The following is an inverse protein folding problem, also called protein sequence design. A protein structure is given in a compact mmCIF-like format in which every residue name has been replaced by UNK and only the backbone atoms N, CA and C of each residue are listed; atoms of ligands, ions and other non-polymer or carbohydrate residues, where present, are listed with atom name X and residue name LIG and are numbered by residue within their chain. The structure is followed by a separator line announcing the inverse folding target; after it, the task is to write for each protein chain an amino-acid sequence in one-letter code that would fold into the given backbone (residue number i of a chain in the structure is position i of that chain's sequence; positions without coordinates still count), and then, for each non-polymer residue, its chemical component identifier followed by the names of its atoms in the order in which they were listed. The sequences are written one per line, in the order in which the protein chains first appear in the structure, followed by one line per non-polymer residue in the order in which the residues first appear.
data_IF_573752020036
#
_entry.id   IF_573752020036
#
_cell.length_a   1.000
_cell.length_b   1.000
_cell.length_c   1.000
_cell.angle_alpha   90.00
_cell.angle_beta   90.00
_cell.angle_gamma   90.00
#
_symmetry.space_group_name_H-M   'P 1'
#
loop_
_entity.id
_entity.type
_entity.pdbx_description
1 polymer ?
#
# COMPACT_ATOMS: atom_id res chain seq x y z
N UNK A 1 -7.94 -2.37 8.95
CA UNK A 1 -7.23 -1.59 8.30
C UNK A 1 -7.41 -2.23 6.63
N UNK A 2 -6.91 -3.74 6.61
CA UNK A 2 -7.17 -4.16 5.28
C UNK A 2 -8.69 -4.87 5.10
N UNK A 3 -9.85 -4.64 4.43
CA UNK A 3 -10.50 -5.13 3.76
C UNK A 3 -10.31 -5.88 2.44
N UNK A 4 -11.40 -6.66 1.87
CA UNK A 4 -10.93 -7.72 0.54
C UNK A 4 -12.17 -8.78 0.54
N UNK A 5 -12.00 -9.14 -0.52
CA UNK A 5 -13.32 -10.74 -0.88
C UNK A 5 -13.43 -10.49 -2.36
N UNK A 6 -14.30 -10.95 -3.02
CA UNK A 6 -14.81 -11.32 -4.25
C UNK A 6 -15.21 -9.94 -4.78
N UNK A 7 -15.00 -9.82 -6.27
CA UNK A 7 -15.67 -8.76 -6.33
C UNK A 7 -16.25 -8.89 -8.01
N UNK A 8 -17.42 -8.12 -8.51
CA UNK A 8 -17.46 -8.30 -10.13
C UNK A 8 -16.82 -6.68 -10.69
N UNK A 9 -16.22 -6.46 -11.80
CA UNK A 9 -15.44 -5.10 -12.25
C UNK A 9 -16.35 -5.75 -13.70
N UNK A 10 -17.35 -5.11 -14.29
CA UNK A 10 -17.53 -4.83 -15.41
C UNK A 10 -18.00 -6.15 -15.96
N UNK A 11 -18.75 -6.94 -14.95
CA UNK A 11 -19.49 -8.33 -14.81
C UNK A 11 -17.82 -9.47 -14.57
N UNK A 12 -16.84 -9.24 -14.89
CA UNK A 12 -15.92 -10.20 -14.54
C UNK A 12 -15.40 -10.37 -12.96
N UNK A 13 -15.44 -11.73 -12.55
CA UNK A 13 -14.78 -11.51 -11.11
C UNK A 13 -13.62 -11.47 -11.22
N UNK A 14 -13.12 -10.75 -10.03
CA UNK A 14 -12.25 -10.55 -9.48
C UNK A 14 -11.89 -10.39 -8.04
N UNK A 15 -10.76 -10.59 -7.57
CA UNK A 15 -10.27 -10.32 -6.09
C UNK A 15 -10.10 -8.75 -5.93
N UNK A 16 -10.90 -8.46 -4.80
CA UNK A 16 -10.57 -6.48 -4.38
C UNK A 16 -9.98 -6.65 -3.33
N UNK A 17 -8.83 -6.08 -2.97
CA UNK A 17 -7.76 -5.98 -2.27
C UNK A 17 -7.29 -4.44 -1.41
N UNK A 18 -8.03 -3.67 -0.08
CA UNK A 18 -7.86 -2.27 -0.20
C UNK A 18 -7.69 -1.74 1.17
N UNK A 19 -7.03 -1.15 1.97
CA UNK A 19 -6.58 0.08 2.66
C UNK A 19 -7.66 0.88 3.16
N UNK A 20 -8.16 0.69 4.17
CA UNK A 20 -9.54 1.13 4.66
C UNK A 20 -8.87 2.14 5.92
N UNK A 21 -9.26 3.61 5.63
CA UNK A 21 -8.47 4.19 6.78
C UNK A 21 -9.69 4.79 7.89
N UNK A 22 -10.84 5.01 7.28
CA UNK A 22 -12.18 5.24 7.94
C UNK A 22 -12.40 7.13 7.11
N UNK A 23 -14.31 7.12 7.43
CA UNK A 23 -14.74 8.64 7.25
C UNK A 23 -14.44 9.48 8.00
N UNK A 24 -14.53 9.20 9.51
CA UNK A 24 -14.27 10.30 10.22
C UNK A 24 -13.49 9.77 11.87
N UNK A 25 -13.34 10.27 12.70
CA UNK A 25 -12.13 10.35 13.94
C UNK A 25 -12.13 8.65 14.12
N UNK A 26 -13.41 8.38 14.60
CA UNK A 26 -13.62 7.12 15.35
C UNK A 26 -13.22 6.21 14.83
N UNK A 27 -13.81 6.01 13.25
CA UNK A 27 -13.08 4.98 12.51
C UNK A 27 -12.47 5.29 11.51
N UNK A 28 -11.29 6.36 11.65
CA UNK A 28 -10.02 6.05 11.57
C UNK A 28 -9.28 5.75 12.39
N UNK A 29 -9.39 5.87 14.28
CA UNK A 29 -8.67 5.22 14.84
C UNK A 29 -8.74 3.98 14.81
N UNK A 30 -10.48 3.46 14.89
CA UNK A 30 -10.38 1.70 14.60
C UNK A 30 -10.06 1.21 13.63
N UNK A 31 -9.75 1.85 12.52
CA UNK A 31 -8.65 0.91 11.89
C UNK A 31 -7.51 1.30 11.44
N UNK A 32 -6.89 2.22 12.53
CA UNK A 32 -5.01 2.04 12.59
C UNK A 32 -4.95 3.21 11.54
N UNK A 33 -5.66 4.17 11.34
CA UNK A 33 -5.62 5.46 10.06
C UNK A 33 -5.13 4.54 8.97
N UNK A 34 -5.42 3.27 8.27
CA UNK A 34 -5.34 2.61 7.29
C UNK A 34 -3.75 1.61 7.66
N UNK A 35 -2.90 1.98 8.76
CA UNK A 35 -2.02 1.32 8.84
C UNK A 35 -2.21 -0.32 9.31
N UNK A 36 -1.89 -1.02 8.21
CA UNK A 36 -2.13 -2.61 8.72
C UNK A 36 -1.07 -3.42 9.64
N UNK A 37 -2.00 -3.85 10.77
CA UNK A 37 -1.21 -5.35 11.43
C UNK A 37 -0.74 -6.23 10.56
N UNK A 38 0.07 -7.20 11.15
CA UNK A 38 0.62 -8.61 10.62
C UNK A 38 -0.66 -9.42 10.40
N UNK A 39 -1.71 -9.49 10.85
CA UNK A 39 -2.47 -9.91 10.23
C UNK A 39 -3.40 -9.51 9.13
N UNK A 40 -3.41 -8.64 9.01
CA UNK A 40 -4.10 -7.72 7.78
C UNK A 40 -3.16 -8.45 6.42
N UNK A 41 -1.95 -7.95 6.43
CA UNK A 41 -0.97 -8.98 4.93
C UNK A 41 -1.15 -10.11 5.30
N UNK A 42 -1.51 -10.98 6.21
CA UNK A 42 -1.74 -12.26 6.31
C UNK A 42 -2.95 -12.30 5.77
N UNK A 43 -3.81 -11.99 5.91
CA UNK A 43 -5.14 -11.73 5.16
C UNK A 43 -5.49 -11.39 3.83
N UNK A 44 -4.53 -10.99 3.24
CA UNK A 44 -4.28 -10.17 2.09
C UNK A 44 -3.66 -11.38 1.20
N UNK A 45 -2.92 -12.49 1.77
CA UNK A 45 -1.89 -13.26 1.47
C UNK A 45 -2.96 -14.11 1.11
N UNK A 46 -4.05 -14.47 1.90
CA UNK A 46 -5.07 -15.59 1.71
C UNK A 46 -5.88 -15.31 1.05
N UNK A 47 -6.28 -13.99 0.15
CA UNK A 47 -7.12 -13.50 -0.67
C UNK A 47 -6.28 -13.42 -2.37
N UNK A 48 -5.25 -13.25 -2.28
CA UNK A 48 -3.95 -13.54 -3.50
C UNK A 48 -4.09 -14.92 -3.40
N UNK A 49 -3.71 -16.00 -2.60
CA UNK A 49 -3.73 -17.27 -2.93
C UNK A 49 -5.34 -17.76 -3.63
N UNK A 50 -6.40 -17.43 -2.83
CA UNK A 50 -7.42 -17.38 -3.56
C UNK A 50 -7.63 -17.06 -5.07
N UNK A 51 -7.54 -16.05 -5.36
CA UNK A 51 -7.35 -15.18 -6.52
C UNK A 51 -6.19 -16.26 -7.59
N UNK A 52 -5.07 -16.71 -7.25
CA UNK A 52 -4.05 -17.37 -7.84
C UNK A 52 -5.07 -19.17 -8.65
N UNK A 53 -5.00 -19.74 -7.22
CA UNK A 53 -6.49 -20.79 -7.15
C UNK A 53 -7.30 -20.62 -8.54
N UNK A 54 -8.33 -19.79 -8.59
CA UNK A 54 -9.07 -19.59 -9.37
C UNK A 54 -8.93 -19.03 -10.72
N UNK A 55 -7.78 -18.30 -10.86
CA UNK A 55 -7.60 -17.66 -12.01
C UNK A 55 -8.23 -16.34 -12.11
N UNK A 56 -8.29 -15.61 -11.00
CA UNK A 56 -8.81 -14.21 -10.59
C UNK A 56 -7.85 -13.22 -10.96
N UNK A 57 -8.32 -12.24 -11.58
CA UNK A 57 -7.19 -10.76 -11.77
C UNK A 57 -7.66 -10.35 -10.08
N UNK A 58 -6.12 -9.97 -9.45
CA UNK A 58 -6.03 -8.48 -8.32
C UNK A 58 -6.18 -7.58 -8.83
N UNK A 59 -6.93 -6.90 -7.86
CA UNK A 59 -6.69 -5.48 -7.91
C UNK A 59 -6.93 -5.00 -6.62
N UNK A 60 -5.15 -4.25 -6.10
CA UNK A 60 -5.26 -4.09 -4.59
C UNK A 60 -5.35 -1.65 -5.09
N UNK A 61 -5.97 -1.75 -4.24
CA UNK A 61 -6.50 -0.07 -3.49
C UNK A 61 -5.57 0.04 -2.66
N UNK A 62 -4.48 1.52 -2.64
CA UNK A 62 -3.62 1.44 -1.87
C UNK A 62 -3.68 2.81 -1.18
N UNK A 63 -3.97 2.78 0.30
CA UNK A 63 -3.76 4.37 0.81
C UNK A 63 -3.74 3.85 2.42
N UNK A 64 -2.61 4.33 2.68
CA UNK A 64 -2.19 3.85 3.92
C UNK A 64 -0.50 5.00 3.96
N UNK A 65 -0.25 5.72 5.37
CA UNK A 65 1.19 6.33 5.52
C UNK A 65 1.67 5.03 5.93
N UNK A 66 1.41 3.81 6.02
CA UNK A 66 3.03 2.71 6.01
C UNK A 66 2.12 1.56 7.16
N UNK A 67 2.66 0.72 7.32
CA UNK A 67 2.51 -0.38 8.13
C UNK A 67 2.56 0.29 9.79
N UNK A 68 2.04 -0.69 10.29
CA UNK A 68 1.35 -0.04 11.66
C UNK A 68 2.99 -0.62 12.70
N UNK A 69 3.20 0.35 13.67
CA UNK A 69 4.10 0.66 14.39
C UNK A 69 4.78 0.42 15.93
N UNK A 70 3.20 -0.31 15.92
CA UNK A 70 3.20 -0.42 17.23
C UNK A 70 3.67 -1.70 17.91
N UNK A 71 4.45 -1.93 18.79
CA UNK A 71 5.24 -2.98 19.75
C UNK A 71 4.58 -4.66 19.28
N UNK A 72 3.04 -4.25 19.73
CA UNK A 72 2.61 -6.03 19.48
C UNK A 72 2.28 -6.30 18.14
N UNK A 73 2.43 -5.13 16.83
CA UNK A 73 2.69 -6.14 15.75
C UNK A 73 4.16 -6.32 15.35
N UNK A 74 5.32 -5.69 15.86
CA UNK A 74 6.25 -6.28 15.92
C UNK A 74 6.55 -7.46 16.53
N UNK A 75 6.44 -7.79 17.91
CA UNK A 75 6.01 -9.32 18.52
C UNK A 75 5.32 -10.11 17.34
N UNK A 76 4.28 -10.08 16.52
CA UNK A 76 3.91 -10.94 15.90
C UNK A 76 4.27 -11.11 14.32
N UNK A 77 5.49 -9.98 14.26
CA UNK A 77 5.83 -10.62 12.96
C UNK A 77 5.88 -9.51 11.92
N UNK A 78 5.46 -8.21 12.26
CA UNK A 78 5.49 -7.02 10.94
C UNK A 78 6.14 -6.76 9.71
N UNK A 79 7.30 -7.09 9.99
CA UNK A 79 8.54 -7.07 8.82
C UNK A 79 8.25 -8.64 7.78
N UNK A 80 8.39 -9.56 8.70
CA UNK A 80 7.56 -10.51 7.83
C UNK A 80 6.72 -11.06 6.82
N UNK A 81 5.48 -10.30 7.38
CA UNK A 81 4.08 -10.43 6.82
C UNK A 81 3.56 -9.22 5.76
N UNK A 82 4.49 -8.54 6.00
CA UNK A 82 5.06 -7.68 4.83
C UNK A 82 5.83 -7.95 4.06
N UNK A 83 7.18 -8.74 4.11
CA UNK A 83 8.05 -9.45 2.50
C UNK A 83 7.37 -10.28 2.66
N UNK A 84 6.37 -11.32 3.26
CA UNK A 84 5.68 -12.22 2.29
C UNK A 84 4.22 -12.25 1.78
N UNK A 85 3.98 -10.79 2.29
CA UNK A 85 3.06 -10.00 1.43
C UNK A 85 3.41 -9.80 -0.64
N UNK A 86 4.23 -8.76 -0.31
CA UNK A 86 5.59 -9.21 -1.55
C UNK A 86 5.83 -9.45 -2.35
N UNK A 87 6.17 -10.85 -2.10
CA UNK A 87 6.45 -12.03 -2.30
C UNK A 87 5.77 -12.37 -3.14
N UNK A 88 4.33 -12.84 -2.14
CA UNK A 88 2.72 -12.97 -2.78
C UNK A 88 2.89 -12.40 -4.04
N UNK A 89 2.83 -11.27 -4.14
CA UNK A 89 2.29 -10.29 -5.25
C UNK A 89 3.45 -10.69 -6.30
N UNK A 90 4.33 -11.05 -6.43
CA UNK A 90 5.52 -11.11 -7.20
C UNK A 90 5.58 -13.37 -7.78
N UNK A 91 4.58 -13.96 -6.96
CA UNK A 91 4.54 -15.35 -7.36
C UNK A 91 3.14 -15.52 -7.89
N UNK A 92 2.48 -14.50 -8.45
CA UNK A 92 1.06 -14.74 -8.73
C UNK A 92 0.88 -14.82 -10.14
N UNK A 93 0.66 -16.03 -10.42
CA UNK A 93 0.48 -16.31 -12.03
C UNK A 93 -1.03 -15.53 -12.41
N UNK A 94 -2.02 -14.40 -11.98
CA UNK A 94 -3.38 -13.94 -12.57
C UNK A 94 -2.30 -12.29 -12.44
N UNK A 95 -3.39 -11.53 -13.34
CA UNK A 95 -2.75 -10.35 -13.29
C UNK A 95 -3.31 -9.36 -12.11
N UNK A 96 -2.38 -8.56 -11.74
CA UNK A 96 -2.27 -7.77 -10.47
C UNK A 96 -2.47 -6.31 -10.97
N UNK A 97 -3.14 -5.59 -10.59
CA UNK A 97 -3.17 -4.19 -10.84
C UNK A 97 -3.41 -3.45 -9.58
N UNK A 98 -2.66 -2.47 -8.84
CA UNK A 98 -2.43 -1.37 -7.90
C UNK A 98 -2.62 -0.20 -8.54
N UNK A 99 -3.78 0.02 -7.68
CA UNK A 99 -4.06 1.67 -7.59
C UNK A 99 -3.53 2.11 -5.97
N UNK A 100 -2.88 3.66 -6.03
CA UNK A 100 -2.65 4.10 -5.14
C UNK A 100 -3.76 5.58 -5.51
N UNK A 101 -4.72 5.10 -4.34
CA UNK A 101 -6.03 6.36 -4.50
C UNK A 101 -6.04 7.25 -3.41
N UNK A 102 -4.90 7.36 -2.78
CA UNK A 102 -4.71 8.60 -1.68
C UNK A 102 -2.83 8.51 -1.15
N UNK A 103 -2.69 7.87 -0.60
CA UNK A 103 -1.02 7.57 0.26
C UNK A 103 -0.93 6.70 0.13
N UNK A 104 0.47 6.27 -0.85
CA UNK A 104 0.93 5.42 -0.70
C UNK A 104 2.62 4.89 0.44
N UNK A 105 2.26 5.08 1.63
CA UNK A 105 3.62 5.21 2.21
C UNK A 105 4.12 3.78 2.85
N UNK A 106 5.54 3.92 1.97
CA UNK A 106 6.62 2.77 2.75
C UNK A 106 6.24 1.54 2.92
N UNK A 107 6.90 0.20 3.27
CA UNK A 107 6.66 -1.24 3.26
C UNK A 107 4.80 -1.45 3.08
N UNK A 108 4.23 -0.36 4.05
CA UNK A 108 2.91 -1.12 3.96
C UNK A 108 2.21 -0.61 2.68
N UNK A 109 2.41 0.43 1.97
CA UNK A 109 2.01 0.76 0.36
C UNK A 109 2.97 -0.86 0.01
N UNK A 110 3.91 -0.83 -0.33
CA UNK A 110 4.83 -2.19 -0.92
C UNK A 110 4.23 -2.96 -0.94
N UNK A 111 3.63 -3.56 -0.06
CA UNK A 111 3.25 -4.84 0.04
C UNK A 111 1.91 -4.84 -0.45
N UNK A 112 1.29 -3.95 -0.97
CA UNK A 112 0.36 -4.06 -2.12
C UNK A 112 0.56 -3.16 -3.51
N UNK A 113 1.72 -2.66 -3.56
CA UNK A 113 1.90 -1.85 -4.78
C UNK A 113 2.77 -2.90 -5.76
N UNK A 114 3.05 -3.62 -5.80
CA UNK A 114 4.06 -4.78 -6.09
C UNK A 114 3.12 -5.40 -7.27
N UNK A 115 2.65 -4.86 -8.27
CA UNK A 115 1.53 -5.80 -9.37
C UNK A 115 2.32 -5.30 -10.53
N UNK A 116 1.70 -6.46 -11.90
CA UNK A 116 1.90 -5.82 -13.31
C UNK A 116 1.65 -4.43 -13.54
N UNK A 117 0.43 -4.08 -12.81
CA UNK A 117 0.45 -2.17 -13.50
C UNK A 117 0.38 -1.36 -12.15
N UNK A 118 0.89 -0.53 -11.80
CA UNK A 118 0.36 0.63 -10.77
C UNK A 118 0.03 1.67 -11.84
N UNK A 119 -1.13 2.21 -11.12
CA UNK A 119 -1.72 3.12 -11.25
C UNK A 119 -1.44 4.31 -10.14
N UNK A 120 -1.79 5.14 -10.25
CA UNK A 120 -1.91 6.80 -9.52
C UNK A 120 -2.69 7.28 -9.53
N UNK A 121 -3.56 7.77 -8.70
CA UNK A 121 -4.77 8.99 -8.86
C UNK A 121 -3.90 10.31 -8.98
N UNK A 122 -4.80 11.21 -9.69
CA UNK A 122 -3.52 12.83 -10.04
C UNK A 122 -2.97 13.35 -8.64
N UNK A 123 -3.79 13.15 -7.26
CA UNK A 123 -3.56 13.70 -6.39
C UNK A 123 -2.88 12.99 -5.18
N UNK A 124 -2.68 11.81 -5.65
CA UNK A 124 -2.46 10.38 -4.54
C UNK A 124 -0.72 10.82 -4.57
N UNK A 125 -0.02 10.32 -3.49
CA UNK A 125 1.54 9.77 -3.45
C UNK A 125 1.92 8.82 -2.89
N UNK A 126 2.62 8.59 -3.25
CA UNK A 126 4.13 7.32 -3.12
C UNK A 126 5.24 7.39 -2.74
N UNK A 127 5.58 6.87 -1.85
CA UNK A 127 7.00 7.10 -1.39
C UNK A 127 7.57 6.27 -0.26
N UNK A 128 8.52 5.50 0.08
CA UNK A 128 9.53 5.34 0.77
C UNK A 128 9.38 5.29 2.22
N UNK A 129 8.84 6.74 2.28
CA UNK A 129 9.20 7.30 3.36
C UNK A 129 8.46 8.73 3.69
N UNK A 130 8.03 9.29 4.50
CA UNK A 130 7.32 10.59 4.56
C UNK A 130 8.33 11.46 4.92
N UNK A 131 7.83 12.84 3.89
CA UNK A 131 8.83 13.77 3.92
C UNK A 131 9.61 14.00 5.38
N UNK A 132 8.89 14.36 6.58
CA UNK A 132 9.40 14.71 8.05
C UNK A 132 10.39 13.84 8.31
N UNK A 133 10.12 11.90 8.23
CA UNK A 133 11.28 11.16 8.47
C UNK A 133 12.43 11.37 7.28
N UNK A 134 12.54 11.69 6.02
CA UNK A 134 13.68 12.02 5.11
C UNK A 134 14.29 13.44 5.73
N UNK A 135 13.35 14.49 6.20
CA UNK A 135 14.17 15.52 6.24
C UNK A 135 14.84 14.40 7.84
N UNK A 136 14.37 14.22 8.79
CA UNK A 136 14.91 14.10 10.23
C UNK A 136 16.14 13.70 9.87
N UNK A 137 16.29 12.38 8.73
CA UNK A 137 17.49 11.39 8.10
C UNK A 137 18.38 12.02 7.95
N UNK A 138 18.32 13.09 6.66
CA UNK A 138 18.94 13.55 5.46
C UNK A 138 19.78 14.76 6.49
N UNK A 139 18.72 15.63 7.48
CA UNK A 139 19.41 17.19 7.65
C UNK A 139 19.10 17.69 8.97
N UNK A 140 19.08 16.13 9.86
CA UNK A 140 18.63 16.12 10.71
C UNK A 140 17.53 17.27 11.69
N UNK A 141 16.58 17.42 10.82
CA UNK A 141 15.58 18.88 11.31
C UNK A 141 14.54 18.68 10.11
N UNK A 142 13.32 17.98 10.79
CA UNK A 142 12.38 17.91 10.68
C UNK A 142 11.35 19.53 9.24
N UNK A 143 11.50 19.85 10.25
CA UNK A 143 11.38 21.61 9.92
C UNK A 143 11.40 21.28 8.54
N UNK A 144 12.85 20.85 7.56
CA UNK A 144 13.17 21.07 6.36
C UNK A 144 12.33 19.86 5.73
N UNK A 145 10.83 19.49 5.97
CA UNK A 145 9.90 18.52 5.54
C UNK A 145 9.29 18.74 3.81
N UNK A 146 9.21 20.39 3.55
CA UNK A 146 8.80 20.70 2.21
C UNK A 146 10.39 20.52 1.16
N UNK A 147 11.66 20.70 1.60
CA UNK A 147 13.09 20.50 0.79
C UNK A 147 12.68 18.81 0.55
N UNK A 148 12.66 18.30 1.61
CA UNK A 148 12.20 16.55 1.37
C UNK A 148 11.41 16.13 0.22
N UNK A 149 10.15 16.73 0.46
CA UNK A 149 9.10 16.33 -0.39
C UNK A 149 9.55 16.85 -1.74
N UNK A 150 10.01 18.02 -1.94
CA UNK A 150 10.57 18.44 -3.18
C UNK A 150 11.49 17.28 -3.74
N UNK A 151 12.43 16.63 -3.04
CA UNK A 151 13.62 15.96 -2.90
C UNK A 151 12.84 14.30 -3.51
N UNK A 152 12.02 14.29 -2.97
CA UNK A 152 11.35 12.76 -2.79
C UNK A 152 10.60 12.51 -4.36
N UNK A 153 9.89 13.74 -4.72
CA UNK A 153 9.63 13.39 -6.11
C UNK A 153 8.00 12.30 -5.85
N UNK A 154 7.51 12.51 -4.87
CA UNK A 154 6.40 11.84 -4.35
C UNK A 154 5.15 11.80 -5.14
N UNK A 155 4.94 12.63 -6.14
CA UNK A 155 3.45 12.83 -7.11
C UNK A 155 3.32 11.80 -7.79
N UNK A 156 2.29 11.42 -8.12
CA UNK A 156 1.58 11.08 -9.69
C UNK A 156 2.44 11.53 -11.13
N UNK A 157 2.95 12.44 -11.29
CA UNK A 157 3.14 13.26 -12.82
C UNK A 157 4.76 12.81 -12.12
N UNK A 158 5.67 13.12 -11.16
CA UNK A 158 6.98 13.18 -10.89
C UNK A 158 6.79 11.07 -11.34
N UNK A 159 6.52 10.01 -10.56
CA UNK A 159 6.51 8.95 -10.64
C UNK A 159 6.51 8.58 -12.34
N UNK A 160 5.61 9.35 -12.61
CA UNK A 160 4.85 8.62 -14.52
C UNK A 160 6.22 9.10 -14.73
N UNK A 161 7.32 10.20 -14.96
CA UNK A 161 8.16 10.67 -15.54
C UNK A 161 9.49 9.93 -15.14
N UNK A 162 10.10 9.15 -14.01
CA UNK A 162 10.63 8.19 -13.41
C UNK A 162 10.53 6.77 -13.51
N UNK A 163 9.30 6.55 -14.48
CA UNK A 163 8.95 4.97 -14.60
C UNK A 163 8.63 4.07 -13.32
N UNK A 164 8.33 4.64 -12.44
CA UNK A 164 7.52 4.29 -11.29
C UNK A 164 5.78 3.05 -11.08
N UNK A 165 5.64 4.69 -11.58
CA UNK A 165 4.32 4.30 -11.91
C UNK A 165 3.78 4.48 -13.42
N UNK A 166 2.79 3.50 -14.13
CA UNK A 166 2.54 3.04 -15.18
C UNK A 166 1.74 4.47 -15.77
N UNK A 167 0.94 4.99 -14.84
CA UNK A 167 -0.32 5.65 -15.16
C UNK A 167 -1.00 6.36 -14.01
#
# INVERSE_FOLDING_TARGET
SIMGGLARLEGRPVVIIGQEKGSDTKSRIARNFGMARPEGYRKAIRLMDLANRFGLPVISLVDTPGAYPGKGAEERGQSEAIARSTEKCLQLKVPVISVIIGEGGSGGAVAFATANKLVMLEHSIYSVISPEGCASILWKDAEKMREAAEALRLTAQDLIKLGVCDQ
#
